data_IF_710872195451
#
_entry.id   IF_710872195451
#
_cell.length_a   1.000
_cell.length_b   1.000
_cell.length_c   1.000
_cell.angle_alpha   90.00
_cell.angle_beta   90.00
_cell.angle_gamma   90.00
#
_symmetry.space_group_name_H-M   'P 1'
#
loop_
_entity.id
_entity.type
_entity.pdbx_description
1 polymer ?
#
# COMPACT_ATOMS: atom_id res chain seq x y z
N UNK A 1 41.36 -11.72 -44.90
CA UNK A 1 41.74 -10.16 -43.93
C UNK A 1 40.55 -9.68 -42.47
N UNK A 2 40.61 -10.07 -41.81
CA UNK A 2 39.64 -9.88 -41.17
C UNK A 2 39.55 -8.60 -40.63
N UNK A 3 38.25 -7.65 -40.82
CA UNK A 3 38.34 -6.03 -40.70
C UNK A 3 38.28 -6.46 -39.04
N UNK A 4 38.86 -5.28 -38.21
CA UNK A 4 38.95 -5.05 -37.14
C UNK A 4 37.84 -4.55 -36.77
N UNK A 5 37.23 -4.58 -35.89
CA UNK A 5 36.16 -3.43 -35.29
C UNK A 5 36.97 -2.51 -34.60
N UNK A 6 36.95 -1.59 -35.17
CA UNK A 6 36.93 0.08 -34.71
C UNK A 6 36.22 0.13 -32.85
N UNK A 7 36.54 -0.41 -32.22
CA UNK A 7 36.18 -0.10 -30.57
C UNK A 7 35.86 1.73 -30.93
N UNK A 8 34.41 1.72 -30.64
CA UNK A 8 34.22 3.15 -30.55
C UNK A 8 34.74 4.10 -29.03
N UNK A 9 35.35 4.93 -29.20
CA UNK A 9 35.99 5.57 -28.26
C UNK A 9 34.66 6.55 -27.20
N UNK A 10 33.44 6.37 -27.41
CA UNK A 10 32.20 7.51 -26.63
C UNK A 10 31.04 6.08 -26.13
N UNK A 11 30.44 6.35 -25.03
CA UNK A 11 29.10 6.16 -25.04
C UNK A 11 28.01 7.07 -25.21
N UNK A 12 27.22 6.55 -26.13
CA UNK A 12 26.28 7.13 -26.75
C UNK A 12 25.17 7.84 -24.79
N UNK A 13 25.37 8.89 -25.37
CA UNK A 13 24.68 9.18 -23.42
C UNK A 13 23.39 8.57 -22.68
N UNK A 14 22.59 8.36 -23.60
CA UNK A 14 21.32 7.55 -23.52
C UNK A 14 21.87 5.84 -22.96
N UNK A 15 22.85 5.66 -23.24
CA UNK A 15 23.23 4.37 -22.68
C UNK A 15 24.46 4.05 -21.51
N UNK A 16 24.41 5.47 -21.11
CA UNK A 16 25.70 5.65 -20.67
C UNK A 16 24.93 5.21 -18.94
N UNK A 17 24.88 4.08 -18.87
CA UNK A 17 24.28 3.23 -17.36
C UNK A 17 25.42 4.02 -16.21
N UNK A 18 26.58 4.20 -16.62
CA UNK A 18 27.39 4.72 -15.52
C UNK A 18 27.16 5.90 -14.50
N UNK A 19 26.93 6.66 -15.77
CA UNK A 19 26.50 8.08 -15.55
C UNK A 19 25.43 8.45 -14.88
N UNK A 20 23.78 7.39 -15.91
CA UNK A 20 22.69 7.49 -15.24
C UNK A 20 22.54 7.20 -13.40
N UNK A 21 22.99 5.66 -13.31
CA UNK A 21 23.80 5.36 -11.63
C UNK A 21 24.39 5.99 -10.90
N UNK A 22 25.59 7.07 -11.53
CA UNK A 22 26.21 7.73 -10.70
C UNK A 22 25.61 9.29 -9.45
N UNK A 23 26.15 9.82 -9.08
CA UNK A 23 25.38 10.71 -8.13
C UNK A 23 24.95 12.12 -8.48
N UNK A 24 25.49 12.27 -9.70
CA UNK A 24 25.37 13.71 -10.08
C UNK A 24 23.99 13.35 -11.35
N UNK A 25 23.76 11.96 -11.38
CA UNK A 25 22.47 11.73 -11.90
C UNK A 25 21.46 11.38 -11.18
N UNK A 26 21.31 11.81 -9.86
CA UNK A 26 20.58 11.78 -8.95
C UNK A 26 19.11 12.51 -8.65
N UNK A 27 19.36 13.71 -9.43
CA UNK A 27 17.99 14.25 -9.87
C UNK A 27 17.51 13.89 -11.13
N UNK A 28 18.12 13.96 -11.71
CA UNK A 28 17.09 12.91 -13.26
C UNK A 28 16.19 11.40 -13.08
N UNK A 29 17.37 10.63 -11.89
CA UNK A 29 16.58 9.94 -11.73
C UNK A 29 15.21 9.34 -10.33
N UNK A 30 15.08 11.18 -10.14
CA UNK A 30 14.15 11.25 -8.85
C UNK A 30 12.53 10.97 -9.98
N UNK A 31 13.00 12.03 -10.57
CA UNK A 31 11.90 13.06 -11.69
C UNK A 31 11.53 11.61 -12.63
N UNK A 32 12.41 10.80 -12.93
CA UNK A 32 12.25 9.29 -14.07
C UNK A 32 11.21 8.70 -13.33
N UNK A 33 11.56 8.62 -11.80
CA UNK A 33 10.70 7.25 -11.02
C UNK A 33 9.58 8.11 -10.47
N UNK A 34 9.49 9.49 -10.38
CA UNK A 34 8.20 10.11 -10.38
C UNK A 34 7.16 9.72 -11.75
N UNK A 35 7.64 10.60 -12.74
CA UNK A 35 7.03 10.55 -14.16
C UNK A 35 6.39 9.48 -14.93
N UNK A 36 7.50 8.53 -14.43
CA UNK A 36 7.04 7.11 -14.92
C UNK A 36 5.51 6.70 -14.63
N UNK A 37 5.30 6.95 -13.40
CA UNK A 37 4.05 6.21 -12.11
C UNK A 37 3.06 7.44 -12.40
N UNK A 38 3.31 8.35 -12.25
CA UNK A 38 2.43 9.69 -12.59
C UNK A 38 1.46 9.45 -14.42
N UNK A 39 2.40 9.64 -15.36
CA UNK A 39 1.89 9.47 -16.32
C UNK A 39 1.07 8.37 -17.09
N UNK A 40 1.51 7.09 -16.78
CA UNK A 40 0.68 6.02 -16.45
C UNK A 40 -0.65 6.08 -15.53
N UNK A 41 -0.56 6.35 -14.48
CA UNK A 41 -1.96 6.25 -13.54
C UNK A 41 -2.59 6.84 -14.47
N UNK A 42 -2.23 8.25 -14.91
CA UNK A 42 -3.08 9.41 -15.43
C UNK A 42 -4.12 8.71 -16.94
N UNK A 43 -3.05 8.16 -17.65
CA UNK A 43 -2.97 7.34 -18.86
C UNK A 43 -4.51 6.29 -18.87
N UNK A 44 -4.55 5.89 -17.43
CA UNK A 44 -5.35 4.51 -16.77
C UNK A 44 -7.10 5.47 -16.37
N UNK A 45 -7.02 6.95 -16.73
CA UNK A 45 -7.80 7.25 -15.48
C UNK A 45 -7.91 7.72 -14.16
N UNK A 46 -6.82 7.41 -13.41
CA UNK A 46 -6.39 7.22 -11.88
C UNK A 46 -6.78 8.92 -11.59
N UNK A 47 -7.78 9.34 -11.35
CA UNK A 47 -7.78 10.77 -10.70
C UNK A 47 -7.23 10.52 -8.74
N UNK A 48 -8.10 10.05 -7.93
CA UNK A 48 -7.91 9.01 -6.74
C UNK A 48 -7.51 7.98 -6.48
N UNK A 49 -6.97 7.63 -5.39
CA UNK A 49 -6.71 6.40 -4.76
C UNK A 49 -7.64 5.96 -3.38
N UNK A 50 -7.71 5.05 -3.24
CA UNK A 50 -7.87 4.24 -1.57
C UNK A 50 -6.32 3.17 -1.48
N UNK A 51 -5.61 4.43 -0.25
CA UNK A 51 -4.52 3.31 0.10
C UNK A 51 -4.97 2.28 0.93
N UNK A 52 -4.24 1.29 0.70
CA UNK A 52 -3.98 0.00 2.03
C UNK A 52 -3.06 -0.32 2.06
N UNK A 53 -2.38 -0.47 3.48
CA UNK A 53 -1.25 -0.69 4.17
C UNK A 53 -1.53 -1.61 5.40
N UNK A 54 -0.35 -2.83 5.38
CA UNK A 54 -0.45 -3.99 6.23
C UNK A 54 0.82 -4.77 6.32
N UNK A 55 0.60 -5.71 6.86
CA UNK A 55 1.75 -7.01 6.99
C UNK A 55 2.15 -7.40 5.98
N UNK A 56 3.11 -7.65 5.56
CA UNK A 56 3.32 -8.47 4.51
C UNK A 56 3.71 -9.93 4.67
N UNK A 57 3.35 -10.12 5.59
CA UNK A 57 3.46 -11.59 6.43
C UNK A 57 2.54 -12.56 7.00
N UNK A 58 1.50 -11.62 6.75
CA UNK A 58 -0.11 -12.36 7.29
C UNK A 58 -0.61 -13.51 6.11
N UNK A 59 -0.70 -14.03 5.94
CA UNK A 59 -0.83 -15.39 5.44
C UNK A 59 -2.47 -15.66 4.54
N UNK A 60 -3.00 -15.82 3.36
CA UNK A 60 -4.40 -16.32 3.61
C UNK A 60 -4.90 -17.23 4.13
N UNK A 61 -6.45 -17.68 4.39
CA UNK A 61 -6.94 -18.80 5.10
C UNK A 61 -6.10 -20.08 4.46
N UNK A 62 -6.39 -20.14 3.28
CA UNK A 62 -6.16 -20.97 2.65
C UNK A 62 -4.54 -21.59 2.92
N UNK A 63 -3.44 -20.83 2.97
CA UNK A 63 -2.10 -20.57 2.79
C UNK A 63 -1.75 -21.36 4.51
N UNK A 64 -1.79 -20.40 5.57
CA UNK A 64 -2.05 -20.68 6.76
C UNK A 64 -2.64 -22.08 7.34
N UNK A 65 -3.92 -22.91 6.80
CA UNK A 65 -4.16 -23.95 6.99
C UNK A 65 -3.04 -24.82 6.60
N UNK A 66 -2.72 -24.63 5.36
CA UNK A 66 -1.42 -25.86 4.63
C UNK A 66 -0.14 -25.55 5.59
N UNK A 67 0.13 -24.31 6.21
CA UNK A 67 1.13 -24.12 6.74
C UNK A 67 0.84 -25.23 8.15
N UNK A 68 0.09 -24.62 8.80
CA UNK A 68 -0.97 -25.71 10.32
C UNK A 68 -0.72 -26.99 10.21
N UNK A 69 -0.75 -27.53 8.99
CA UNK A 69 -1.18 -28.80 8.06
C UNK A 69 0.00 -29.95 8.57
N UNK A 70 1.45 -28.57 7.94
CA UNK A 70 2.72 -29.42 7.82
C UNK A 70 3.61 -29.45 8.81
N UNK A 71 3.36 -28.88 10.39
CA UNK A 71 3.59 -28.55 11.38
C UNK A 71 3.52 -29.44 12.07
N UNK A 72 4.71 -30.07 12.77
CA UNK A 72 4.57 -31.07 13.51
C UNK A 72 3.75 -30.38 15.27
N UNK A 73 2.92 -31.23 15.38
CA UNK A 73 1.93 -31.21 16.77
C UNK A 73 2.86 -30.96 17.89
N UNK A 74 4.07 -31.93 17.85
CA UNK A 74 5.25 -32.72 18.89
C UNK A 74 5.89 -31.15 19.29
N UNK A 75 6.46 -30.25 17.87
CA UNK A 75 6.81 -28.89 18.37
C UNK A 75 5.74 -27.62 19.01
N UNK A 76 5.42 -28.01 20.03
CA UNK A 76 4.57 -26.76 20.90
C UNK A 76 4.77 -25.13 20.31
N UNK A 77 5.68 -24.91 20.16
CA UNK A 77 6.28 -23.70 19.73
C UNK A 77 6.11 -23.21 18.29
N UNK A 78 6.65 -24.27 17.29
CA UNK A 78 6.11 -24.49 16.21
C UNK A 78 4.43 -23.83 15.78
N UNK A 79 3.92 -25.21 16.88
CA UNK A 79 2.57 -25.22 16.46
C UNK A 79 1.00 -23.87 16.68
N UNK A 80 2.03 -23.64 18.08
CA UNK A 80 1.67 -22.34 18.36
C UNK A 80 1.31 -21.13 17.48
N UNK A 81 2.75 -21.06 16.61
CA UNK A 81 2.87 -20.08 15.80
C UNK A 81 1.94 -20.00 14.50
N UNK A 82 1.87 -21.59 14.62
CA UNK A 82 1.26 -22.12 13.34
C UNK A 82 -0.57 -21.44 13.28
N UNK A 83 -1.20 -21.63 14.84
CA UNK A 83 -2.46 -21.29 14.96
C UNK A 83 -2.66 -20.14 14.80
N UNK A 84 -1.51 -19.39 15.40
CA UNK A 84 -1.02 -18.00 15.51
C UNK A 84 -1.21 -17.26 14.07
N UNK A 85 -1.64 -17.69 13.31
CA UNK A 85 -0.54 -17.27 11.37
C UNK A 85 -2.19 -17.93 11.21
N UNK A 86 -3.24 -18.66 11.55
CA UNK A 86 -4.21 -19.29 11.17
C UNK A 86 -5.22 -17.85 11.33
N UNK A 87 -5.56 -18.04 12.71
CA UNK A 87 -6.35 -16.80 13.64
C UNK A 87 -6.06 -15.11 12.66
N UNK A 88 -4.58 -15.30 12.60
CA UNK A 88 -4.06 -13.46 11.98
C UNK A 88 -4.90 -13.68 10.35
N UNK A 89 -5.11 -14.85 9.88
CA UNK A 89 -5.79 -15.36 8.12
C UNK A 89 -6.54 -14.65 7.76
N UNK A 90 -7.69 -14.04 8.85
CA UNK A 90 -8.81 -13.38 9.19
C UNK A 90 -8.49 -11.78 8.33
N UNK A 91 -7.47 -11.31 8.74
CA UNK A 91 -7.31 -10.09 8.20
C UNK A 91 -6.60 -10.13 6.42
N UNK A 92 -6.81 -11.17 6.27
CA UNK A 92 -5.93 -11.32 4.60
C UNK A 92 -7.40 -11.37 4.44
N UNK A 93 -8.36 -11.92 4.28
CA UNK A 93 -9.90 -11.97 4.12
C UNK A 93 -10.44 -11.02 3.93
N UNK A 94 -10.18 -10.42 5.49
CA UNK A 94 -10.97 -8.81 5.12
C UNK A 94 -10.78 -8.01 4.54
N UNK A 95 -9.10 -7.64 4.41
CA UNK A 95 -7.98 -6.89 3.46
C UNK A 95 -8.50 -7.16 1.66
N UNK A 96 -9.00 -8.52 1.32
CA UNK A 96 -9.57 -8.97 -0.26
C UNK A 96 -10.74 -8.89 -0.18
N UNK A 97 -11.92 -8.75 0.70
CA UNK A 97 -13.21 -8.04 0.76
C UNK A 97 -13.29 -6.65 0.69
N UNK A 98 -12.53 -6.08 1.46
CA UNK A 98 -12.04 -4.20 0.95
C UNK A 98 -11.42 -4.44 -0.26
N UNK A 99 -10.80 -4.94 -0.62
CA UNK A 99 -10.33 -4.66 -2.24
C UNK A 99 -11.52 -5.11 -3.26
N UNK A 100 -12.42 -5.89 -2.91
CA UNK A 100 -13.32 -6.05 -3.58
C UNK A 100 -14.77 -4.96 -3.32
N UNK A 101 -14.56 -4.68 -2.08
CA UNK A 101 -15.77 -3.43 -2.39
C UNK A 101 -14.86 -2.07 -3.06
N UNK A 102 -13.95 -1.93 -2.94
CA UNK A 102 -13.33 -0.34 -3.22
C UNK A 102 -13.40 -0.90 -5.24
N UNK A 103 -13.73 -2.01 -5.98
CA UNK A 103 -13.25 -2.10 -6.85
C UNK A 103 -14.49 -1.75 -7.54
N UNK A 104 -15.59 -2.95 -6.96
CA UNK A 104 -16.91 -2.55 -6.92
C UNK A 104 -17.86 -0.87 -6.64
N UNK A 105 -17.19 -0.42 -6.39
CA UNK A 105 -17.79 1.30 -6.12
C UNK A 105 -18.02 1.98 -7.33
N UNK A 106 -18.25 2.90 -6.92
CA UNK A 106 -18.41 4.04 -8.35
C UNK A 106 -19.71 3.40 -9.33
N UNK A 107 -19.12 3.48 -10.80
CA UNK A 107 -20.11 2.98 -11.37
C UNK A 107 -19.33 1.43 -11.53
N UNK A 108 -19.20 1.08 -11.27
CA UNK A 108 -18.59 -0.14 -10.80
C UNK A 108 -17.12 -0.67 -11.57
N UNK A 109 -16.44 -2.22 -11.12
CA UNK A 109 -14.95 -2.47 -11.72
C UNK A 109 -14.29 -1.71 -12.59
N UNK A 110 -15.39 -1.24 -13.54
CA UNK A 110 -14.37 -0.49 -15.15
C UNK A 110 -13.86 1.10 -14.50
N UNK A 111 -15.19 1.59 -13.58
CA UNK A 111 -14.73 2.64 -12.84
C UNK A 111 -13.46 3.05 -12.26
N UNK A 112 -12.50 3.29 -12.99
CA UNK A 112 -11.17 3.70 -12.26
C UNK A 112 -10.39 4.75 -12.08
N UNK A 113 -11.82 6.20 -11.85
CA UNK A 113 -11.78 7.28 -11.13
C UNK A 113 -10.93 7.60 -9.96
N UNK A 114 -11.63 6.54 -8.64
CA UNK A 114 -11.11 5.91 -7.28
C UNK A 114 -10.77 4.60 -7.26
N UNK A 115 -9.36 4.42 -7.47
CA UNK A 115 -8.82 2.88 -7.48
C UNK A 115 -8.13 2.79 -6.27
N UNK A 116 -8.07 1.52 -5.88
CA UNK A 116 -7.62 0.46 -4.69
C UNK A 116 -5.64 1.04 -5.00
N UNK A 117 -4.91 1.33 -4.32
CA UNK A 117 -3.39 1.12 -4.60
C UNK A 117 -2.67 0.20 -2.94
N UNK A 118 -1.85 -0.48 -3.39
CA UNK A 118 -1.11 -0.82 -2.29
C UNK A 118 0.41 -0.80 -2.45
N UNK A 119 1.37 -1.28 -1.43
CA UNK A 119 2.80 -1.47 -1.76
C UNK A 119 3.42 -2.56 -2.51
N UNK A 120 2.22 -3.33 -3.48
CA UNK A 120 2.44 -4.51 -4.39
C UNK A 120 2.97 -5.78 -4.00
N UNK A 121 3.68 -5.45 -2.72
CA UNK A 121 4.10 -7.15 -1.96
C UNK A 121 3.50 -7.95 -1.63
N UNK A 122 3.45 -9.39 -0.89
CA UNK A 122 2.17 -10.16 -0.25
C UNK A 122 1.62 -9.77 0.62
N UNK A 123 1.09 -10.76 0.88
CA UNK A 123 0.22 -10.72 2.59
C UNK A 123 -1.29 -9.60 2.17
N UNK A 124 -1.16 -8.51 3.07
CA UNK A 124 -2.28 -7.89 3.02
C UNK A 124 -2.33 -6.95 1.81
N UNK A 125 -1.33 -6.73 1.34
CA UNK A 125 -1.06 -6.03 0.15
C UNK A 125 -1.54 -6.82 -1.15
N UNK A 126 -1.05 -7.85 -1.13
CA UNK A 126 -1.92 -8.73 -2.00
C UNK A 126 -3.31 -9.42 -2.28
N UNK A 127 -3.55 -9.25 -0.96
CA UNK A 127 -4.94 -10.20 -0.35
C UNK A 127 -5.89 -8.64 -0.93
N UNK A 128 -5.91 -7.48 -0.97
CA UNK A 128 -6.70 -6.45 -1.61
C UNK A 128 -6.24 -6.33 -2.65
N UNK A 129 -5.15 -6.02 -3.60
CA UNK A 129 -4.93 -6.35 -5.07
C UNK A 129 -5.64 -7.74 -4.99
N UNK A 130 -5.71 -8.50 -5.00
CA UNK A 130 -6.77 -9.77 -5.53
C UNK A 130 -8.39 -9.67 -5.22
N UNK A 131 -8.83 -8.92 -4.02
CA UNK A 131 -10.11 -8.62 -4.30
C UNK A 131 -10.55 -7.81 -5.18
N UNK A 132 -9.59 -7.16 -5.19
CA UNK A 132 -10.11 -5.88 -6.63
C UNK A 132 -10.16 -6.57 -7.79
N UNK A 133 -8.97 -7.55 -8.35
CA UNK A 133 -9.07 -8.26 -9.40
C UNK A 133 -9.69 -9.42 -9.33
N UNK A 134 -10.56 -9.98 -8.52
CA UNK A 134 -11.56 -11.29 -8.84
C UNK A 134 -13.05 -10.63 -9.03
N UNK A 135 -13.18 -8.95 -9.13
CA UNK A 135 -14.00 -8.24 -9.53
C UNK A 135 -13.71 -7.86 -10.76
N UNK A 136 -12.98 -8.21 -11.18
CA UNK A 136 -12.39 -7.20 -12.63
C UNK A 136 -12.10 -5.85 -12.68
N UNK A 137 -11.95 -5.35 -11.55
CA UNK A 137 -11.48 -4.28 -11.23
C UNK A 137 -10.00 -3.98 -11.04
N UNK A 138 -9.39 -2.56 -11.20
CA UNK A 138 -8.03 -2.13 -11.63
C UNK A 138 -7.60 -2.10 -10.03
N UNK A 139 -6.21 -2.41 -9.80
CA UNK A 139 -5.18 -2.09 -8.98
C UNK A 139 -3.86 -1.88 -8.72
N UNK A 140 -3.42 -0.92 -8.51
CA UNK A 140 -2.28 -0.22 -8.12
C UNK A 140 -0.91 -0.86 -7.57
N UNK A 141 -0.19 -1.14 -7.44
CA UNK A 141 1.13 -1.39 -7.02
C UNK A 141 2.01 -1.05 -6.78
N UNK A 142 2.51 -0.18 -6.05
CA UNK A 142 3.91 0.59 -5.92
C UNK A 142 5.29 -0.16 -5.06
N UNK A 143 5.79 -1.12 -5.94
CA UNK A 143 6.73 -1.91 -5.20
C UNK A 143 8.31 -1.39 -5.11
N UNK A 144 8.89 -1.15 -4.00
CA UNK A 144 10.25 -0.95 -4.11
C UNK A 144 11.22 -1.87 -4.32
N UNK A 145 12.70 -1.13 -4.95
CA UNK A 145 13.69 -2.80 -4.98
C UNK A 145 14.14 -2.80 -3.69
N UNK A 146 14.27 -3.58 -3.35
CA UNK A 146 14.95 -4.52 -1.74
C UNK A 146 16.47 -4.84 -2.25
N UNK A 147 17.28 -5.21 -1.21
CA UNK A 147 18.30 -6.30 -0.88
C UNK A 147 17.96 -8.13 -1.23
N UNK A 148 16.45 -8.32 -0.86
CA UNK A 148 16.13 -9.34 -1.47
C UNK A 148 14.96 -9.01 -2.06
N UNK A 149 14.40 -9.70 -3.38
CA UNK A 149 13.61 -8.76 -4.18
C UNK A 149 12.03 -9.44 -3.77
N UNK A 150 11.05 -8.67 -3.49
CA UNK A 150 9.95 -9.12 -3.38
C UNK A 150 9.30 -8.73 -5.34
N UNK A 151 9.23 -10.02 -5.27
CA UNK A 151 8.22 -9.68 -6.52
C UNK A 151 6.68 -9.45 -6.40
N UNK A 152 6.09 -8.54 -7.45
CA UNK A 152 5.10 -7.94 -7.61
C UNK A 152 4.08 -9.13 -7.01
N UNK A 153 2.91 -8.88 -6.47
CA UNK A 153 2.23 -10.06 -6.66
C UNK A 153 1.24 -10.13 -7.59
N UNK A 154 0.94 -11.52 -7.88
CA UNK A 154 0.14 -11.36 -9.52
C UNK A 154 -0.98 -10.86 -10.26
N UNK A 155 -1.74 -10.20 -8.66
CA UNK A 155 -3.30 -9.81 -9.09
C UNK A 155 -3.23 -7.74 -9.15
N UNK A 156 -2.09 -7.26 -9.13
CA UNK A 156 -1.48 -6.27 -9.99
C UNK A 156 -1.64 -5.67 -11.32
N UNK A 157 -2.79 -5.08 -11.70
CA UNK A 157 -3.06 -4.73 -12.89
C UNK A 157 -1.66 -4.20 -13.52
N UNK A 158 -1.19 -5.45 -14.75
CA UNK A 158 -0.17 -5.14 -15.53
C UNK A 158 0.93 -3.81 -15.49
N UNK A 159 -0.26 -2.84 -15.95
CA UNK A 159 -0.22 -1.61 -16.76
C UNK A 159 0.11 -0.52 -15.17
N UNK A 160 0.07 -1.17 -14.00
CA UNK A 160 -0.15 -0.25 -12.92
C UNK A 160 0.88 -0.76 -12.09
N UNK A 161 1.68 -2.09 -12.46
CA UNK A 161 2.41 -2.35 -11.67
C UNK A 161 3.88 -1.26 -11.65
N UNK A 162 4.53 -0.66 -10.46
CA UNK A 162 5.24 0.32 -10.68
C UNK A 162 6.83 -0.39 -9.68
N UNK A 163 7.84 -0.23 -9.81
CA UNK A 163 8.78 -0.49 -8.96
C UNK A 163 9.94 0.68 -9.01
N UNK A 164 9.77 1.27 -7.71
CA UNK A 164 10.80 2.50 -7.31
C UNK A 164 12.27 1.89 -6.80
N UNK A 165 12.95 3.23 -7.06
CA UNK A 165 13.90 3.00 -6.43
C UNK A 165 13.84 3.85 -5.21
N UNK A 166 13.37 5.13 -4.85
CA UNK A 166 13.57 5.77 -3.99
C UNK A 166 12.16 6.21 -3.20
N UNK A 167 12.36 5.52 -1.76
CA UNK A 167 10.94 5.28 -0.99
C UNK A 167 10.83 6.50 -1.13
N UNK A 168 11.25 7.98 -0.84
CA UNK A 168 10.79 9.28 -0.55
C UNK A 168 9.51 9.43 -1.82
N UNK A 169 9.99 9.21 -3.26
CA UNK A 169 9.54 9.29 -4.38
C UNK A 169 8.00 8.36 -4.51
N UNK A 170 8.28 6.63 -3.66
CA UNK A 170 6.69 5.86 -3.46
C UNK A 170 6.02 6.56 -2.73
N UNK A 171 6.81 7.15 -2.02
CA UNK A 171 5.84 7.50 -0.64
C UNK A 171 4.29 8.80 -1.16
N UNK A 172 5.59 9.56 -2.03
CA UNK A 172 4.85 10.94 -2.57
C UNK A 172 3.58 10.49 -2.87
N UNK A 173 3.66 9.42 -3.89
CA UNK A 173 2.66 8.54 -4.72
C UNK A 173 1.65 7.87 -3.74
N UNK A 174 1.87 7.42 -2.85
CA UNK A 174 0.99 6.71 -2.18
C UNK A 174 -0.02 8.08 -1.30
N UNK A 175 0.42 9.03 -0.88
CA UNK A 175 -0.40 10.16 -0.59
C UNK A 175 -1.09 10.92 -1.96
N UNK A 176 -0.26 11.47 -2.42
CA UNK A 176 -1.07 12.11 -3.43
C UNK A 176 -2.14 12.28 -4.24
N UNK A 177 -2.72 11.35 -3.94
CA UNK A 177 -3.81 10.92 -4.69
C UNK A 177 -4.83 10.22 -3.64
N UNK A 178 -4.43 10.20 -2.92
CA UNK A 178 -5.33 9.46 -1.49
C UNK A 178 -6.71 9.89 -1.22
N UNK A 179 -7.40 9.65 -1.15
CA UNK A 179 -8.83 9.74 -0.91
C UNK A 179 -9.08 9.33 0.60
N UNK A 180 -8.73 8.19 1.33
CA UNK A 180 -8.74 7.54 2.60
C UNK A 180 -7.37 6.40 1.93
N UNK A 181 -7.58 5.92 3.72
CA UNK A 181 -6.29 4.78 3.65
C UNK A 181 -6.74 3.72 5.19
N UNK A 182 -6.89 2.31 4.50
CA UNK A 182 -6.50 1.57 5.64
C UNK A 182 -5.89 0.43 5.68
N UNK A 183 -5.69 1.04 7.02
CA UNK A 183 -4.69 0.27 7.76
C UNK A 183 -4.83 -1.44 8.51
N UNK A 184 -4.47 -2.10 7.84
CA UNK A 184 -4.15 -3.29 8.81
C UNK A 184 -3.36 -3.70 9.70
N UNK A 185 -3.07 -4.67 10.49
CA UNK A 185 -2.19 -5.16 11.51
C UNK A 185 -1.15 -5.10 10.79
N UNK A 186 -0.08 -4.56 11.43
CA UNK A 186 1.13 -4.49 9.97
C UNK A 186 2.85 -4.38 10.95
N UNK A 187 3.82 -4.36 10.81
CA UNK A 187 4.62 -4.01 11.44
C UNK A 187 5.70 -2.25 10.84
N UNK A 188 7.20 -2.76 10.72
CA UNK A 188 7.55 -1.09 10.95
C UNK A 188 7.07 0.00 9.60
N UNK A 189 6.71 -1.41 8.67
CA UNK A 189 6.88 -0.89 7.20
C UNK A 189 5.57 0.12 6.77
N UNK A 190 4.53 -0.46 7.84
CA UNK A 190 3.32 -0.07 7.91
C UNK A 190 3.04 1.03 9.02
N UNK A 191 3.50 1.09 10.52
CA UNK A 191 4.02 1.89 10.95
C UNK A 191 4.60 3.57 10.67
N UNK A 192 5.44 3.30 9.54
CA UNK A 192 6.44 4.49 8.70
C UNK A 192 4.94 4.92 7.63
N UNK A 193 4.37 4.37 7.32
CA UNK A 193 3.27 4.72 6.39
C UNK A 193 2.38 5.98 7.14
N UNK A 194 1.86 5.05 8.02
CA UNK A 194 0.90 5.87 9.32
C UNK A 194 1.13 6.87 10.00
N UNK A 195 2.55 7.23 10.28
CA UNK A 195 2.88 8.17 11.13
C UNK A 195 3.48 9.06 9.96
N UNK A 196 3.63 9.06 8.70
CA UNK A 196 3.96 9.71 7.28
C UNK A 196 3.14 10.33 7.41
N UNK A 197 1.54 9.87 7.45
CA UNK A 197 0.91 10.34 6.35
C UNK A 197 -0.02 11.35 7.89
N UNK A 198 -0.42 11.08 9.28
CA UNK A 198 -0.65 11.64 10.35
C UNK A 198 0.41 12.45 9.99
N UNK A 199 1.44 12.90 9.98
CA UNK A 199 2.47 14.15 10.42
C UNK A 199 2.18 14.50 8.86
N UNK A 200 1.50 14.42 8.10
CA UNK A 200 1.35 15.36 6.55
C UNK A 200 0.17 15.91 7.02
N UNK A 201 -0.69 15.67 7.54
CA UNK A 201 -1.73 15.67 8.00
C UNK A 201 -2.06 16.97 8.88
N UNK A 202 -1.09 16.47 9.54
CA UNK A 202 -0.73 17.64 11.34
C UNK A 202 -0.02 18.77 10.71
N UNK A 203 0.69 18.68 9.86
CA UNK A 203 2.16 19.91 9.27
C UNK A 203 1.03 20.45 7.63
N UNK A 204 -0.21 20.16 7.42
CA UNK A 204 -0.78 20.89 6.35
C UNK A 204 -0.49 20.95 5.01
N UNK A 205 0.12 19.75 5.21
CA UNK A 205 1.30 18.95 3.70
C UNK A 205 0.21 17.88 2.88
N UNK A 206 -1.09 17.51 3.49
CA UNK A 206 -1.74 16.42 2.95
C UNK A 206 -3.38 17.13 3.52
N UNK A 207 -4.45 16.77 2.31
CA UNK A 207 -5.41 16.70 2.53
C UNK A 207 -6.01 16.05 3.71
N UNK A 208 -7.19 16.78 4.65
CA UNK A 208 -7.42 15.99 5.43
C UNK A 208 -8.52 14.63 4.89
N UNK A 209 -7.88 13.46 5.54
CA UNK A 209 -8.94 12.23 4.60
C UNK A 209 -8.91 11.37 5.63
N UNK A 210 -9.55 10.10 5.40
CA UNK A 210 -9.94 9.22 6.75
C UNK A 210 -9.13 8.28 6.99
N UNK A 211 -8.68 7.96 8.02
CA UNK A 211 -7.50 6.98 8.30
C UNK A 211 -8.76 6.07 9.07
N UNK A 212 -8.48 4.89 8.44
CA UNK A 212 -9.11 3.38 9.50
C UNK A 212 -8.24 2.30 10.11
N UNK A 213 -8.30 2.28 10.93
CA UNK A 213 -7.24 1.09 11.50
C UNK A 213 -8.21 -0.29 11.90
N UNK A 214 -8.14 -0.88 11.31
CA UNK A 214 -8.42 -2.41 11.36
C UNK A 214 -8.05 -3.08 12.72
N UNK A 215 -8.83 -4.10 12.89
CA UNK A 215 -8.67 -4.51 14.98
C UNK A 215 -8.02 -2.99 15.90
N UNK A 216 -9.52 -2.79 16.75
CA UNK A 216 -9.04 -1.99 17.52
C UNK A 216 -8.09 -2.47 18.52
N UNK A 217 -7.81 -3.97 18.92
CA UNK A 217 -7.37 -4.60 19.91
C UNK A 217 -5.60 -4.09 19.92
N UNK A 218 -5.40 -4.21 18.07
CA UNK A 218 -4.14 -4.76 17.67
C UNK A 218 -3.49 -3.29 17.93
N UNK A 219 -4.19 -2.06 17.34
CA UNK A 219 -3.67 -0.98 17.46
C UNK A 219 -3.91 -0.11 19.07
N UNK A 220 -4.44 -0.73 19.99
CA UNK A 220 -4.44 -0.07 21.17
C UNK A 220 -3.06 -0.59 22.04
N UNK A 221 -3.00 -1.91 22.08
CA UNK A 221 -1.81 -2.51 22.28
C UNK A 221 -0.75 -2.71 21.44
N UNK A 222 -0.76 -1.53 20.35
CA UNK A 222 0.59 -1.35 19.77
C UNK A 222 1.30 0.49 20.07
N UNK A 223 0.07 0.72 19.86
CA UNK A 223 0.47 2.39 20.26
C UNK A 223 -0.58 2.74 21.38
N UNK A 224 -0.38 4.05 21.85
CA UNK A 224 -1.40 4.55 23.38
C UNK A 224 -1.40 6.18 22.25
N UNK A 225 -2.63 5.95 21.89
CA UNK A 225 -2.81 7.66 21.10
C UNK A 225 -3.02 8.21 22.27
N UNK A 226 -3.65 8.07 23.54
CA UNK A 226 -4.22 8.68 24.60
C UNK A 226 -3.22 9.76 25.39
N UNK A 227 -2.13 8.42 25.60
CA UNK A 227 -1.01 8.48 26.29
C UNK A 227 -0.12 10.30 25.62
N UNK A 228 0.08 10.19 24.28
CA UNK A 228 0.31 10.77 23.44
C UNK A 228 -0.29 12.08 23.45
N UNK A 229 -1.20 12.60 23.67
CA UNK A 229 -2.41 13.64 24.05
C UNK A 229 -2.32 14.23 25.44
N UNK A 230 -2.35 13.39 26.49
CA UNK A 230 -1.49 13.52 27.90
C UNK A 230 -0.39 13.95 27.95
N UNK A 231 0.24 13.10 27.26
CA UNK A 231 2.14 13.88 27.07
C UNK A 231 2.22 15.33 27.03
N UNK A 232 1.23 15.96 25.89
CA UNK A 232 0.68 16.92 25.07
C UNK A 232 1.66 17.29 23.72
N UNK A 233 2.10 16.24 23.19
CA UNK A 233 2.99 15.74 22.19
C UNK A 233 2.00 15.80 20.99
N UNK A 234 0.91 15.68 21.05
CA UNK A 234 0.05 15.43 19.72
C UNK A 234 -1.15 16.49 20.36
N UNK A 235 -2.12 16.99 19.45
CA UNK A 235 -3.36 17.09 20.08
C UNK A 235 -4.39 16.17 19.89
N UNK A 236 -5.68 16.17 20.65
CA UNK A 236 -6.92 15.70 20.32
C UNK A 236 -7.55 15.40 19.39
N UNK A 237 -7.79 16.76 18.52
CA UNK A 237 -8.01 16.54 16.78
C UNK A 237 -7.04 15.96 15.84
N UNK A 238 -5.63 15.75 16.49
CA UNK A 238 -4.70 14.57 16.06
C UNK A 238 -5.16 13.41 15.91
N UNK A 239 -5.18 12.70 17.44
CA UNK A 239 -5.85 12.25 17.43
C UNK A 239 -6.98 11.12 17.14
N UNK A 240 -8.22 11.93 16.94
CA UNK A 240 -9.51 11.95 16.25
C UNK A 240 -9.55 11.85 14.65
N UNK A 241 -8.39 12.23 13.96
CA UNK A 241 -8.69 11.49 12.60
C UNK A 241 -8.61 9.97 12.19
N UNK A 242 -8.31 9.37 13.34
CA UNK A 242 -8.08 7.97 13.17
C UNK A 242 -9.77 7.22 13.63
N UNK A 243 -9.80 6.57 12.86
CA UNK A 243 -11.06 5.28 13.20
C UNK A 243 -10.84 4.01 13.33
N UNK A 244 -11.64 3.46 13.76
CA UNK A 244 -11.38 1.94 13.91
C UNK A 244 -12.07 1.15 13.35
N UNK A 245 -12.21 0.01 12.94
CA UNK A 245 -13.41 -0.57 11.77
C UNK A 245 -12.63 -1.96 12.66
N UNK A 246 -13.94 -3.19 12.78
CA UNK A 246 -13.37 -4.29 12.92
C UNK A 246 -13.43 -5.60 11.59
N UNK A 247 -13.94 -5.05 10.50
CA UNK A 247 -14.56 -5.39 8.91
C UNK A 247 -14.20 -4.96 8.01
N UNK A 248 -14.26 -5.05 6.69
CA UNK A 248 -14.05 -4.82 5.75
C UNK A 248 -15.15 -3.64 5.19
N UNK A 249 -16.27 -4.15 5.67
CA UNK A 249 -17.95 -3.56 5.29
C UNK A 249 -17.71 -2.36 6.00
N UNK A 250 -16.97 -2.34 7.50
CA UNK A 250 -17.58 -1.24 8.68
C UNK A 250 -16.59 0.05 7.81
N UNK A 251 -15.22 -0.81 7.69
CA UNK A 251 -14.02 0.49 7.03
C UNK A 251 -14.49 1.12 5.92
N UNK A 252 -15.38 0.25 5.25
CA UNK A 252 -15.58 1.25 3.94
C UNK A 252 -16.87 1.91 3.92
N UNK A 253 -17.82 1.80 5.26
CA UNK A 253 -19.51 2.58 5.36
C UNK A 253 -18.78 3.96 6.35
N UNK A 254 -17.27 3.80 7.01
CA UNK A 254 -16.71 4.79 7.71
C UNK A 254 -15.74 5.95 6.70
N UNK A 255 -15.59 5.10 5.36
CA UNK A 255 -14.89 6.28 4.45
C UNK A 255 -16.52 6.78 3.83
N UNK A 256 -16.99 6.23 3.27
CA UNK A 256 -18.09 6.86 2.85
C UNK A 256 -19.34 7.85 3.71
N UNK A 257 -19.38 7.24 5.01
CA UNK A 257 -20.16 8.48 5.95
C UNK A 257 -19.05 10.10 6.03
N UNK A 258 -17.83 9.47 6.33
CA UNK A 258 -17.23 10.74 6.70
C UNK A 258 -17.21 12.00 5.10
N UNK A 259 -17.43 11.27 3.93
CA UNK A 259 -17.27 11.95 2.65
C UNK A 259 -18.66 12.43 2.72
N UNK A 260 -19.74 11.75 3.26
CA UNK A 260 -21.49 12.07 2.61
C UNK A 260 -21.13 13.66 4.09
N UNK A 261 -20.65 13.23 5.24
CA UNK A 261 -20.93 14.31 6.19
C UNK A 261 -20.10 15.59 5.85
N UNK A 262 -19.26 15.78 4.97
CA UNK A 262 -18.90 16.69 4.33
C UNK A 262 -19.21 17.16 2.99
N UNK A 263 -20.31 16.50 2.64
CA UNK A 263 -20.98 16.98 1.49
C UNK A 263 -19.84 17.12 0.56
N UNK A 264 -18.82 16.33 -0.02
CA UNK A 264 -17.64 16.15 -0.88
C UNK A 264 -17.89 14.37 -1.53
N UNK A 265 -18.31 14.63 -2.75
CA UNK A 265 -18.46 12.95 -2.93
C UNK A 265 -16.98 12.45 -3.38
N UNK A 266 -16.81 11.28 -3.05
CA UNK A 266 -15.65 10.34 -3.13
C UNK A 266 -15.31 10.04 -4.21
N UNK A 267 -16.36 9.76 -5.31
CA UNK A 267 -16.54 9.70 -6.89
C UNK A 267 -17.05 11.19 -8.03
N UNK A 268 -16.38 11.45 -8.86
CA UNK A 268 -16.40 12.99 -8.87
C UNK A 268 -18.11 12.46 -9.89
#
# INVERSE_FOLDING_TARGET
MAIEEVKKHYTITEEDKAFFYSDAARGIRLQVDYLKAETKMKAEGIEHTIVVFGSARILSTEEAQKYLDLVDKEDTEAYAKAIKKLEQSRYYEEAREFGKLVAQSGKGPQDCTVTLMTGGGPGIMEAANRGAYEVGGKSIGLNITLPYEQDPNSYITPELSFSFYYFGIRKLHFMQRAKALVIFPGGFGTLDELFDILTLIQTNKSPYIPIVLISKQYWNSMINFDFMVEESVISAEDAALLSYAESAKEAWEHILAWYEKRGEPLFP
#
